data_IF_916132515569
#
_entry.id   IF_916132515569
#
_cell.length_a   1.000
_cell.length_b   1.000
_cell.length_c   1.000
_cell.angle_alpha   90.00
_cell.angle_beta   90.00
_cell.angle_gamma   90.00
#
_symmetry.space_group_name_H-M   'P 1'
#
loop_
_entity.id
_entity.type
_entity.pdbx_description
1 polymer ?
#
# COMPACT_ATOMS: atom_id res chain seq x y z
N UNK A 1 -2.83 2.43 -7.93
CA UNK A 1 -1.49 2.93 -8.47
C UNK A 1 -1.18 1.63 -7.21
N UNK A 2 0.52 1.72 -7.71
CA UNK A 2 1.57 0.90 -6.97
C UNK A 2 2.78 1.80 -6.36
N UNK A 3 2.80 1.84 -5.26
CA UNK A 3 3.61 2.99 -4.81
C UNK A 3 5.06 2.50 -5.26
N UNK A 4 5.31 1.51 -5.47
CA UNK A 4 6.69 1.25 -6.45
C UNK A 4 6.59 0.11 -7.14
N UNK A 5 7.13 0.60 -8.18
CA UNK A 5 6.61 0.28 -10.06
C UNK A 5 7.86 -0.57 -10.16
N UNK A 6 8.60 -0.95 -9.36
CA UNK A 6 9.81 -2.37 -9.43
C UNK A 6 9.57 -3.35 -8.81
N UNK A 7 9.61 -4.33 -9.57
CA UNK A 7 10.00 -5.62 -9.09
C UNK A 7 11.40 -5.94 -8.88
N UNK A 8 11.48 -6.41 -7.54
CA UNK A 8 13.13 -6.81 -7.24
C UNK A 8 12.98 -8.27 -6.81
N UNK A 9 14.22 -8.98 -7.47
CA UNK A 9 14.31 -9.80 -7.13
C UNK A 9 15.73 -10.67 -6.45
N UNK A 10 16.06 -11.27 -5.71
CA UNK A 10 17.53 -12.25 -5.11
C UNK A 10 18.20 -12.94 -6.01
N UNK A 11 19.59 -13.42 -6.31
CA UNK A 11 20.39 -14.46 -7.44
C UNK A 11 19.61 -15.01 -7.48
N UNK A 12 18.38 -15.66 -6.53
CA UNK A 12 17.59 -17.21 -6.81
C UNK A 12 16.73 -16.76 -7.65
N UNK A 13 16.05 -15.71 -7.85
CA UNK A 13 14.85 -15.14 -8.60
C UNK A 13 14.03 -15.12 -7.90
N UNK A 14 13.90 -15.33 -6.13
CA UNK A 14 12.99 -15.02 -5.58
C UNK A 14 12.24 -13.51 -5.56
N UNK A 15 11.35 -13.23 -5.31
CA UNK A 15 10.53 -11.58 -5.37
C UNK A 15 11.51 -11.36 -3.45
N UNK A 16 12.01 -10.22 -3.40
CA UNK A 16 12.30 -9.34 -2.61
C UNK A 16 11.30 -7.70 -2.16
N UNK A 17 10.53 -8.16 -1.37
CA UNK A 17 10.07 -7.25 -0.64
C UNK A 17 11.21 -5.75 -0.63
N UNK A 18 10.42 -4.33 -0.51
CA UNK A 18 10.94 -3.26 -0.06
C UNK A 18 11.40 -3.00 0.87
N UNK A 19 10.64 -4.03 2.01
CA UNK A 19 11.11 -3.73 4.01
C UNK A 19 11.65 -4.92 4.07
N UNK A 20 12.29 -5.45 2.81
CA UNK A 20 14.04 -6.87 3.59
C UNK A 20 15.13 -6.12 3.08
N UNK A 21 15.24 -5.08 2.70
CA UNK A 21 16.32 -4.81 1.89
C UNK A 21 16.59 -3.22 3.00
N UNK A 22 17.99 -3.34 3.18
CA UNK A 22 18.51 -2.16 3.93
C UNK A 22 19.20 -1.92 2.52
N UNK A 23 20.08 -0.37 3.50
CA UNK A 23 20.67 0.73 2.90
C UNK A 23 20.31 1.55 2.03
N UNK A 24 20.88 2.31 1.61
CA UNK A 24 20.98 4.07 1.33
C UNK A 24 19.89 3.38 -0.52
N UNK A 25 20.24 2.53 -0.80
CA UNK A 25 19.93 2.57 -2.49
C UNK A 25 18.30 2.63 -1.72
N UNK A 26 17.81 1.50 -1.41
CA UNK A 26 16.30 1.04 -0.85
C UNK A 26 15.88 2.78 -0.36
N UNK A 27 16.48 3.72 0.19
CA UNK A 27 15.74 4.72 1.02
C UNK A 27 15.69 5.63 0.08
N UNK A 28 16.76 5.62 -0.95
CA UNK A 28 16.59 6.69 -2.21
C UNK A 28 15.34 6.11 -3.09
N UNK A 29 15.24 4.81 -3.16
CA UNK A 29 14.32 3.85 -3.95
C UNK A 29 12.85 4.37 -3.58
N UNK A 30 12.75 4.55 -2.34
CA UNK A 30 11.31 4.40 -1.30
C UNK A 30 11.09 6.06 -0.94
N UNK A 31 12.21 6.61 -1.26
CA UNK A 31 11.66 8.59 -1.43
C UNK A 31 11.10 8.66 -2.28
N UNK A 32 11.75 8.05 -3.43
CA UNK A 32 11.33 8.85 -4.70
C UNK A 32 9.67 8.05 -4.78
N UNK A 33 9.33 7.09 -4.64
CA UNK A 33 8.39 6.14 -4.51
C UNK A 33 7.39 7.05 -3.74
N UNK A 34 7.46 7.49 -2.73
CA UNK A 34 6.49 8.71 -1.81
C UNK A 34 6.33 10.05 -2.83
N UNK A 35 7.28 10.48 -2.89
CA UNK A 35 7.42 11.63 -3.85
C UNK A 35 6.50 11.69 -4.93
N UNK A 36 6.62 10.44 -5.73
CA UNK A 36 5.71 9.88 -6.51
C UNK A 36 4.34 9.88 -6.61
N UNK A 37 3.94 9.16 -5.35
CA UNK A 37 2.32 9.48 -4.36
C UNK A 37 1.90 10.12 -4.64
N UNK A 38 2.90 11.53 -3.49
CA UNK A 38 2.81 12.53 -3.05
C UNK A 38 1.67 13.13 -3.85
N UNK A 39 2.47 13.12 -5.63
CA UNK A 39 2.24 14.03 -6.87
C UNK A 39 1.39 13.43 -7.38
N UNK A 40 0.64 12.46 -7.21
CA UNK A 40 -0.21 11.66 -7.52
C UNK A 40 -1.39 12.44 -7.10
N UNK A 41 -1.24 12.24 -5.27
CA UNK A 41 -2.72 12.69 -4.68
C UNK A 41 -2.80 14.44 -4.96
N UNK A 42 -1.75 15.30 -5.06
CA UNK A 42 -2.17 16.12 -4.54
C UNK A 42 -2.32 17.03 -6.36
N UNK A 43 -1.83 16.48 -7.45
CA UNK A 43 -2.40 16.68 -9.03
C UNK A 43 -3.65 16.64 -9.00
N UNK A 44 -3.73 15.06 -8.73
CA UNK A 44 -5.13 14.72 -9.06
C UNK A 44 -6.42 15.06 -8.21
N UNK A 45 -6.12 15.91 -6.94
CA UNK A 45 -7.17 16.00 -6.35
C UNK A 45 -7.80 15.39 -4.97
N UNK A 46 -7.02 14.34 -4.56
CA UNK A 46 -7.31 13.43 -4.00
C UNK A 46 -7.73 12.90 -2.62
N UNK A 47 -8.91 13.00 -2.13
CA UNK A 47 -8.90 13.50 -0.24
C UNK A 47 -8.91 12.19 0.06
N UNK A 48 -9.06 10.78 -0.49
CA UNK A 48 -8.89 9.62 0.31
C UNK A 48 -7.91 8.87 -0.69
N UNK A 49 -7.18 7.95 0.37
CA UNK A 49 -6.63 7.28 -0.11
C UNK A 49 -6.60 5.62 1.16
N UNK A 50 -6.91 4.52 -0.11
CA UNK A 50 -6.82 2.89 0.57
C UNK A 50 -5.53 2.45 0.34
N UNK A 51 -4.83 1.89 1.56
CA UNK A 51 -3.47 1.15 1.33
C UNK A 51 -4.03 -0.16 1.30
N UNK A 52 -3.69 -1.14 0.01
CA UNK A 52 -3.93 -2.67 0.30
C UNK A 52 -2.75 -3.60 0.80
N UNK A 53 -3.31 -3.48 2.16
CA UNK A 53 -2.14 -4.03 3.06
C UNK A 53 -1.60 -3.03 3.53
N UNK A 54 -0.66 -3.84 4.66
CA UNK A 54 0.01 -2.98 5.50
C UNK A 54 1.31 -2.27 5.27
N UNK A 55 1.89 -2.73 4.39
CA UNK A 55 2.85 -1.71 4.02
C UNK A 55 2.53 -1.02 2.94
N UNK A 56 1.58 -0.95 2.33
CA UNK A 56 1.12 0.55 1.62
C UNK A 56 0.07 1.49 2.49
N UNK A 57 -0.44 0.87 3.87
CA UNK A 57 -0.81 2.04 4.45
C UNK A 57 0.28 2.43 5.30
N UNK A 58 1.27 1.86 5.31
CA UNK A 58 2.52 2.36 5.75
C UNK A 58 3.48 3.59 5.11
N UNK A 59 3.47 3.34 3.82
CA UNK A 59 3.77 3.94 2.67
C UNK A 59 2.94 5.40 2.82
N UNK A 60 1.83 5.50 2.74
CA UNK A 60 0.51 6.36 2.52
C UNK A 60 1.09 7.22 3.96
N UNK A 61 0.56 7.01 5.00
CA UNK A 61 1.05 7.48 6.46
C UNK A 61 2.13 8.46 5.92
N UNK A 62 3.31 7.99 6.01
CA UNK A 62 4.37 8.67 5.88
C UNK A 62 4.39 9.95 4.67
N UNK A 63 4.35 9.48 3.47
CA UNK A 63 4.47 10.20 2.10
C UNK A 63 3.04 11.15 2.13
N UNK A 64 2.54 11.09 2.60
CA UNK A 64 0.88 12.08 2.59
C UNK A 64 0.89 12.79 3.85
N UNK A 65 2.10 13.16 4.97
CA UNK A 65 2.16 13.26 6.09
C UNK A 65 1.93 15.08 6.40
N UNK A 66 1.11 15.14 6.97
CA UNK A 66 0.42 17.07 6.50
C UNK A 66 -0.56 17.03 5.96
N UNK A 67 -1.17 16.31 4.95
CA UNK A 67 -1.66 16.45 3.54
C UNK A 67 -3.36 15.69 4.35
N UNK A 68 -4.08 17.14 4.32
CA UNK A 68 -5.58 17.10 4.27
C UNK A 68 -6.30 15.41 3.71
N UNK A 69 -5.90 14.25 3.75
CA UNK A 69 -6.34 13.53 3.32
C UNK A 69 -6.38 11.97 4.18
N UNK A 70 -7.98 11.64 3.58
CA UNK A 70 -8.05 10.25 4.90
C UNK A 70 -7.18 9.01 4.40
N UNK A 71 -6.55 8.40 4.85
CA UNK A 71 -6.09 6.91 4.96
C UNK A 71 -6.44 6.16 5.82
N UNK A 72 -6.84 4.98 4.98
CA UNK A 72 -7.29 4.04 5.14
C UNK A 72 -6.80 2.75 4.61
N UNK A 73 -7.17 1.62 5.10
CA UNK A 73 -6.51 0.13 4.71
C UNK A 73 -7.43 -1.01 4.52
N UNK A 74 -7.22 -1.76 4.06
CA UNK A 74 -8.22 -2.81 3.55
C UNK A 74 -6.85 -4.44 3.39
N UNK A 75 -7.11 -5.44 3.81
CA UNK A 75 -6.50 -6.72 3.71
C UNK A 75 -6.19 -6.91 2.17
N UNK A 76 -4.65 -7.39 2.19
CA UNK A 76 -4.21 -7.76 0.75
C UNK A 76 -4.79 -8.60 0.65
N UNK A 77 -4.87 -9.18 -0.96
CA UNK A 77 -5.49 -9.91 -1.65
C UNK A 77 -4.51 -11.42 -1.51
N UNK A 78 -3.47 -11.23 -1.35
CA UNK A 78 -2.48 -12.39 -1.43
C UNK A 78 -3.00 -13.93 -0.79
N UNK A 79 -2.30 -14.84 -1.81
CA UNK A 79 -3.08 -16.01 -0.71
C UNK A 79 -2.22 -16.52 0.95
N UNK A 80 -0.86 -15.90 0.52
CA UNK A 80 -0.08 -16.02 1.32
C UNK A 80 -0.61 -15.68 2.59
N UNK A 81 -2.04 -15.09 2.77
CA UNK A 81 -2.43 -14.13 3.91
C UNK A 81 -3.86 -15.01 4.65
N UNK A 82 -3.37 -15.66 5.79
CA UNK A 82 -4.78 -16.54 6.62
C UNK A 82 -5.74 -15.61 6.09
N UNK A 83 -5.86 -14.34 6.20
CA UNK A 83 -7.13 -13.50 6.39
C UNK A 83 -7.78 -13.61 4.86
N UNK A 84 -6.67 -13.82 3.63
CA UNK A 84 -7.61 -13.58 2.38
C UNK A 84 -8.21 -14.63 1.78
N UNK A 85 -7.84 -16.02 2.38
CA UNK A 85 -8.25 -16.95 2.15
C UNK A 85 -9.50 -17.84 3.05
N UNK A 86 -9.46 -17.14 4.17
CA UNK A 86 -10.67 -17.70 5.58
C UNK A 86 -12.49 -17.61 4.48
N UNK A 87 -13.06 -18.58 5.08
CA UNK A 87 -14.42 -18.72 4.33
C UNK A 87 -14.20 -18.71 3.06
N UNK A 88 -13.12 -18.93 2.25
CA UNK A 88 -13.50 -18.91 0.78
C UNK A 88 -13.05 -17.62 0.21
N UNK A 89 -12.47 -16.90 1.12
CA UNK A 89 -12.26 -14.96 0.40
C UNK A 89 -13.02 -14.41 1.34
N UNK A 90 -14.68 -14.85 1.61
CA UNK A 90 -15.87 -14.28 1.80
C UNK A 90 -15.55 -12.79 2.87
N UNK A 91 -14.47 -13.33 3.63
CA UNK A 91 -13.89 -12.32 5.22
C UNK A 91 -13.17 -11.49 4.80
N UNK A 92 -12.40 -11.58 3.46
CA UNK A 92 -12.07 -10.87 2.33
C UNK A 92 -12.09 -9.88 1.75
N UNK A 93 -13.35 -10.28 1.09
CA UNK A 93 -14.52 -9.56 0.25
C UNK A 93 -15.27 -8.76 1.76
N UNK A 94 -15.88 -9.51 2.37
CA UNK A 94 -16.20 -8.32 3.53
C UNK A 94 -15.39 -7.11 4.00
N UNK A 95 -14.36 -7.67 4.33
CA UNK A 95 -13.50 -6.55 4.97
C UNK A 95 -13.35 -5.33 3.68
N UNK A 96 -13.31 -6.04 2.35
CA UNK A 96 -12.63 -4.78 1.52
C UNK A 96 -13.94 -3.90 1.04
N UNK A 97 -15.17 -4.39 1.27
CA UNK A 97 -16.47 -3.83 1.24
C UNK A 97 -16.76 -2.71 2.13
N UNK A 98 -16.60 -3.09 3.30
CA UNK A 98 -16.97 -2.43 4.46
C UNK A 98 -15.56 -1.18 3.99
N UNK A 99 -14.75 -1.11 4.25
CA UNK A 99 -13.36 0.30 3.75
C UNK A 99 -13.83 0.84 2.52
N UNK A 100 -14.66 -0.17 1.31
CA UNK A 100 -14.60 1.11 0.42
C UNK A 100 -15.93 2.17 0.60
N UNK A 101 -17.07 0.98 1.26
CA UNK A 101 -18.22 1.37 1.35
C UNK A 101 -18.34 2.76 3.06
N UNK A 102 -17.62 2.42 3.00
CA UNK A 102 -18.04 3.34 4.65
C UNK A 102 -17.91 5.07 4.02
N UNK A 103 -18.79 5.73 4.59
CA UNK A 103 -19.05 7.18 4.45
C UNK A 103 -17.89 7.85 5.06
N UNK A 104 -17.26 8.62 4.05
CA UNK A 104 -16.74 9.84 5.15
C UNK A 104 -17.73 10.54 5.99
N UNK A 105 -17.08 10.77 7.34
CA UNK A 105 -17.56 11.60 8.28
C UNK A 105 -17.02 12.44 8.16
#
# INVERSE_FOLDING_TARGET
MNHCPLLLLGETGKNITPDKISGNAVKKLLKACDDHLKEVVTTMGITRVIGVGKYAEKRALLALKGLDVEIGTCWHPSPASPLANRNDGADWRANVRKILLAEHS
#
